data_IF_788544467998
#
_entry.id   IF_788544467998
#
_cell.length_a   1.000
_cell.length_b   1.000
_cell.length_c   1.000
_cell.angle_alpha   90.00
_cell.angle_beta   90.00
_cell.angle_gamma   90.00
#
_symmetry.space_group_name_H-M   'P 1'
#
loop_
_entity.id
_entity.type
_entity.pdbx_description
1 polymer ?
#
# COMPACT_ATOMS: atom_id res chain seq x y z
N UNK A 1 -26.42 -11.58 -7.66
CA UNK A 1 -25.73 -10.26 -6.58
C UNK A 1 -24.09 -10.71 -6.88
N UNK A 2 -23.39 -11.56 -7.53
CA UNK A 2 -21.78 -10.68 -7.20
C UNK A 2 -21.31 -10.23 -8.49
N UNK A 3 -22.87 -10.19 -9.29
CA UNK A 3 -21.74 -8.87 -10.29
C UNK A 3 -21.62 -7.48 -9.73
N UNK A 4 -22.52 -6.66 -9.22
CA UNK A 4 -22.57 -5.55 -8.55
C UNK A 4 -21.14 -5.54 -7.70
N UNK A 5 -21.13 -6.52 -6.76
CA UNK A 5 -19.79 -6.39 -6.04
C UNK A 5 -18.51 -6.24 -6.99
N UNK A 6 -17.99 -6.96 -7.88
CA UNK A 6 -16.84 -6.94 -9.11
C UNK A 6 -17.29 -5.60 -9.16
N UNK A 7 -18.42 -5.19 -9.95
CA UNK A 7 -18.06 -3.63 -9.94
C UNK A 7 -17.92 -2.37 -9.29
N UNK A 8 -18.58 -2.67 -8.55
CA UNK A 8 -17.90 -1.59 -7.05
C UNK A 8 -16.48 -1.38 -6.84
N UNK A 9 -15.90 -3.04 -6.46
CA UNK A 9 -14.19 -2.66 -6.44
C UNK A 9 -13.70 -2.45 -7.70
N UNK A 10 -14.02 -2.48 -8.77
CA UNK A 10 -13.45 -1.85 -9.99
C UNK A 10 -13.49 -0.50 -9.92
N UNK A 11 -14.22 -0.12 -9.86
CA UNK A 11 -15.30 1.30 -9.54
C UNK A 11 -14.01 2.42 -8.27
N UNK A 12 -13.53 1.50 -7.61
CA UNK A 12 -13.27 1.73 -6.66
C UNK A 12 -11.67 1.52 -7.03
N UNK A 13 -10.85 0.88 -7.24
CA UNK A 13 -9.82 0.46 -7.64
C UNK A 13 -8.68 1.59 -7.31
N UNK A 14 -8.83 2.38 -7.96
CA UNK A 14 -7.83 4.04 -7.73
C UNK A 14 -7.85 4.64 -6.77
N UNK A 15 -9.52 4.30 -5.76
CA UNK A 15 -9.05 4.76 -4.50
C UNK A 15 -8.81 3.59 -3.62
N UNK A 16 -8.67 2.74 -3.86
CA UNK A 16 -7.80 1.21 -2.55
C UNK A 16 -6.68 1.39 -3.00
N UNK A 17 -5.68 1.68 -4.08
CA UNK A 17 -4.02 2.00 -4.15
C UNK A 17 -3.63 3.13 -4.03
N UNK A 18 -4.71 4.49 -4.05
CA UNK A 18 -4.45 5.34 -3.67
C UNK A 18 -4.11 5.49 -2.18
N UNK A 19 -5.08 4.84 -1.07
CA UNK A 19 -5.20 4.94 0.10
C UNK A 19 -4.25 3.79 0.31
N UNK A 20 -3.84 2.55 -0.10
CA UNK A 20 -2.51 1.57 0.25
C UNK A 20 -1.27 2.17 0.27
N UNK A 21 -1.29 3.28 -1.54
CA UNK A 21 0.21 3.96 -1.17
C UNK A 21 0.40 4.77 -0.36
N UNK A 22 -0.89 5.83 0.14
CA UNK A 22 -0.59 6.58 1.18
C UNK A 22 -0.55 6.43 2.35
N UNK A 23 -1.02 4.91 3.09
CA UNK A 23 -0.33 4.59 4.35
C UNK A 23 1.08 4.06 4.52
N UNK A 24 1.63 3.38 2.87
CA UNK A 24 3.06 2.90 3.10
C UNK A 24 3.76 4.24 3.22
N UNK A 25 3.61 5.39 2.69
CA UNK A 25 4.21 6.49 2.74
C UNK A 25 3.76 7.39 3.97
N UNK A 26 2.94 7.50 5.02
CA UNK A 26 2.79 7.75 6.27
C UNK A 26 3.09 6.98 6.93
N UNK A 27 3.54 5.58 7.14
CA UNK A 27 4.09 5.13 7.86
C UNK A 27 5.62 5.01 8.10
N UNK A 28 6.26 5.42 6.99
CA UNK A 28 7.64 6.24 6.56
C UNK A 28 7.74 7.39 7.31
N UNK A 29 6.52 7.83 7.68
CA UNK A 29 7.01 9.58 8.72
C UNK A 29 7.37 9.14 10.16
N UNK A 30 6.22 8.39 10.89
CA UNK A 30 6.34 7.88 12.21
C UNK A 30 5.66 6.25 12.32
N UNK A 31 6.37 5.36 13.43
CA UNK A 31 5.81 4.59 14.06
C UNK A 31 4.98 4.84 15.02
N UNK A 32 3.84 4.48 15.70
CA UNK A 32 3.28 4.59 16.78
C UNK A 32 2.73 2.84 17.44
N UNK A 33 2.85 2.59 18.25
CA UNK A 33 2.31 1.93 19.19
C UNK A 33 1.80 1.26 20.27
N UNK A 34 1.84 0.50 21.44
CA UNK A 34 1.60 0.32 22.92
C UNK A 34 2.43 1.47 23.72
N UNK A 35 2.26 2.56 24.10
CA UNK A 35 2.46 3.89 24.59
C UNK A 35 3.92 3.99 24.10
N UNK A 36 4.36 3.98 22.57
CA UNK A 36 5.40 4.47 22.35
C UNK A 36 4.97 5.46 20.91
N UNK A 37 5.45 6.30 20.50
CA UNK A 37 5.78 6.91 19.39
C UNK A 37 7.17 7.00 18.70
N UNK A 38 7.60 6.85 17.84
CA UNK A 38 8.62 6.95 17.43
C UNK A 38 8.87 7.94 15.51
N UNK A 39 9.44 8.93 15.14
CA UNK A 39 10.23 9.24 14.23
C UNK A 39 11.31 9.79 14.18
N UNK A 40 11.70 9.79 13.01
CA UNK A 40 13.18 9.87 12.59
C UNK A 40 14.18 8.72 13.81
N UNK A 41 13.89 7.73 14.01
CA UNK A 41 14.68 7.18 14.90
C UNK A 41 14.47 7.57 16.27
N UNK A 42 13.65 8.32 16.70
CA UNK A 42 14.10 8.59 18.20
C UNK A 42 12.48 8.80 19.05
N UNK A 43 12.61 8.26 19.75
CA UNK A 43 11.16 8.76 20.46
C UNK A 43 10.61 10.12 20.80
N UNK A 44 9.35 10.23 20.63
CA UNK A 44 8.63 11.77 20.52
C UNK A 44 7.83 11.77 22.01
N UNK A 45 7.87 12.62 22.22
CA UNK A 45 6.84 13.63 23.87
C UNK A 45 5.58 13.50 22.79
N UNK A 46 4.66 13.51 23.96
CA UNK A 46 2.89 13.68 23.56
C UNK A 46 2.97 14.59 23.05
N UNK A 47 3.25 15.74 23.20
CA UNK A 47 3.01 17.31 21.92
C UNK A 47 4.04 17.20 20.64
N UNK A 48 4.79 16.71 20.93
CA UNK A 48 5.43 16.40 19.61
C UNK A 48 5.64 15.15 18.37
N UNK A 49 4.40 14.56 19.19
CA UNK A 49 3.76 13.32 19.03
C UNK A 49 2.64 13.96 18.14
N UNK A 50 1.68 15.05 18.32
CA UNK A 50 0.33 15.83 17.88
C UNK A 50 1.05 16.58 16.73
N UNK A 51 1.82 17.44 17.05
CA UNK A 51 3.09 18.24 15.58
C UNK A 51 2.87 17.01 14.62
N UNK A 52 3.57 16.10 14.79
CA UNK A 52 4.21 14.95 14.01
C UNK A 52 2.81 14.27 13.17
N UNK A 53 1.99 13.96 13.29
CA UNK A 53 0.84 13.28 13.29
C UNK A 53 -0.03 14.86 12.16
N UNK A 54 -0.06 15.68 12.94
CA UNK A 54 -1.30 16.53 12.10
C UNK A 54 -0.52 16.80 10.88
N UNK A 55 1.12 17.09 11.00
CA UNK A 55 1.60 17.38 9.79
C UNK A 55 1.49 16.77 8.76
N UNK A 56 2.05 15.32 9.13
CA UNK A 56 1.95 14.23 8.29
C UNK A 56 0.41 14.10 7.76
N UNK A 57 -0.75 14.84 8.48
CA UNK A 57 -1.87 13.85 7.48
C UNK A 57 -1.98 15.34 6.85
N UNK A 58 -1.64 16.86 6.44
CA UNK A 58 -1.67 17.35 6.14
C UNK A 58 -1.19 17.60 4.45
N UNK A 59 0.06 16.87 4.92
CA UNK A 59 1.27 16.28 3.67
C UNK A 59 0.70 15.35 3.08
N UNK A 60 0.44 14.09 3.77
CA UNK A 60 -0.66 13.02 2.99
C UNK A 60 -1.96 13.22 1.97
N UNK A 61 -2.79 14.71 2.52
CA UNK A 61 -3.81 14.47 2.29
C UNK A 61 -3.31 15.73 0.90
N UNK A 62 -1.66 16.84 1.21
CA UNK A 62 -2.50 17.76 -0.17
C UNK A 62 -1.33 16.61 -1.46
N UNK A 63 -0.78 15.36 -0.93
CA UNK A 63 -0.20 14.83 -2.24
C UNK A 63 -1.17 13.44 -2.68
N UNK A 64 -2.62 13.04 -1.76
CA UNK A 64 -3.67 12.43 -2.03
C UNK A 64 -4.11 12.64 -3.37
N UNK A 65 -4.25 13.38 -3.72
CA UNK A 65 -4.94 13.94 -4.90
C UNK A 65 -4.06 13.49 -6.46
N UNK A 66 -2.88 13.71 -6.72
CA UNK A 66 -1.42 13.95 -7.22
C UNK A 66 -1.73 11.71 -7.48
N UNK A 67 -1.24 11.51 -6.24
CA UNK A 67 -1.02 9.92 -6.01
C UNK A 67 -2.49 8.86 -6.95
N UNK A 68 -4.02 9.89 -6.27
CA UNK A 68 -4.97 9.18 -6.71
C UNK A 68 -4.38 9.48 -8.65
N UNK A 69 -4.56 10.43 -9.14
CA UNK A 69 -4.70 11.01 -10.75
C UNK A 69 -3.63 10.06 -11.38
N UNK A 70 -2.31 9.64 -10.52
CA UNK A 70 -1.76 8.61 -11.22
C UNK A 70 -2.09 7.30 -11.00
N UNK A 71 -3.05 6.72 -9.91
CA UNK A 71 -3.69 5.52 -10.09
C UNK A 71 -4.80 4.97 -11.34
N UNK A 72 -5.62 6.35 -11.25
CA UNK A 72 -6.38 6.80 -12.60
C UNK A 72 -6.35 6.50 -13.70
N UNK A 73 -4.52 6.93 -14.05
CA UNK A 73 -4.21 6.78 -15.72
C UNK A 73 -3.72 5.11 -15.17
N UNK A 74 -3.04 4.71 -14.58
CA UNK A 74 -2.69 3.90 -14.80
C UNK A 74 -3.52 2.12 -14.81
N UNK A 75 -4.30 2.50 -13.52
CA UNK A 75 -5.08 1.03 -13.18
C UNK A 75 -5.72 0.56 -14.75
N UNK A 76 -6.58 1.39 -15.85
CA UNK A 76 -7.03 1.29 -16.60
C UNK A 76 -6.63 -0.03 -17.61
N UNK A 77 -5.15 0.70 -17.62
CA UNK A 77 -4.46 -0.34 -18.84
C UNK A 77 -3.13 -1.15 -18.23
N UNK A 78 -3.86 -1.70 -17.38
CA UNK A 78 -3.42 -2.79 -16.14
C UNK A 78 -4.26 -4.34 -16.44
N UNK A 79 -3.70 -5.42 -16.68
CA UNK A 79 -3.96 -6.80 -17.10
C UNK A 79 -4.75 -6.76 -15.13
N UNK A 80 -5.85 -7.46 -15.23
CA UNK A 80 -6.17 -7.71 -14.01
C UNK A 80 -5.01 -8.87 -12.61
N UNK A 81 -4.13 -9.82 -13.63
CA UNK A 81 -3.48 -10.17 -12.93
C UNK A 81 -2.28 -8.91 -12.38
N UNK A 82 -2.17 -8.73 -13.68
CA UNK A 82 -1.16 -7.06 -12.95
C UNK A 82 -1.76 -5.94 -11.53
N UNK A 83 -2.96 -6.26 -11.94
CA UNK A 83 -3.62 -5.81 -10.39
C UNK A 83 -3.55 -6.32 -9.01
N UNK A 84 -4.06 -8.03 -9.51
CA UNK A 84 -3.70 -8.71 -8.21
C UNK A 84 -2.12 -8.43 -7.74
N UNK A 85 -1.07 -8.78 -8.49
CA UNK A 85 0.28 -8.31 -8.27
C UNK A 85 0.81 -7.21 -8.02
N UNK A 86 0.47 -6.21 -8.34
CA UNK A 86 0.33 -4.83 -7.37
C UNK A 86 -0.32 -4.64 -6.05
N UNK A 87 -0.98 -5.40 -6.03
CA UNK A 87 -2.01 -5.59 -4.64
C UNK A 87 -1.01 -6.71 -3.37
N UNK A 88 -0.49 -7.74 -4.52
CA UNK A 88 0.19 -8.23 -3.35
C UNK A 88 2.02 -7.67 -2.98
N UNK A 89 2.67 -6.90 -3.86
CA UNK A 89 3.76 -6.13 -3.69
C UNK A 89 3.27 -4.87 -2.61
N UNK A 90 2.15 -3.86 -2.76
CA UNK A 90 2.12 -3.24 -1.94
C UNK A 90 1.47 -3.41 -0.58
N UNK A 91 0.90 -4.83 -0.78
CA UNK A 91 0.17 -5.20 0.56
C UNK A 91 1.19 -5.38 1.48
N UNK A 92 2.41 -6.55 1.00
CA UNK A 92 3.47 -6.69 1.74
C UNK A 92 4.25 -6.23 2.40
N UNK A 93 4.60 -4.99 1.49
CA UNK A 93 5.36 -3.95 1.78
C UNK A 93 4.23 -3.03 3.07
N UNK A 94 3.37 -2.94 3.10
CA UNK A 94 2.78 -1.68 3.77
C UNK A 94 2.30 -3.19 5.00
N UNK A 95 2.80 -4.60 5.07
CA UNK A 95 2.60 -5.11 6.36
C UNK A 95 3.81 -4.91 7.33
N UNK A 96 4.84 -5.30 5.79
CA UNK A 96 6.24 -5.21 6.79
C UNK A 96 7.07 -3.91 7.18
N UNK A 97 6.47 -2.90 6.97
CA UNK A 97 6.53 -1.06 7.50
C UNK A 97 5.52 -1.15 8.59
N UNK A 98 4.58 -1.93 8.91
CA UNK A 98 3.60 -1.74 9.82
C UNK A 98 4.15 -2.30 11.24
N UNK A 99 4.64 -3.75 11.01
CA UNK A 99 4.94 -4.49 11.90
C UNK A 99 6.34 -4.43 12.05
N UNK A 100 7.46 -3.97 11.57
CA UNK A 100 8.76 -4.13 11.61
C UNK A 100 8.92 -4.96 10.95
N UNK A 101 8.46 -6.31 10.32
CA UNK A 101 8.80 -7.22 9.75
C UNK A 101 10.26 -7.08 8.64
N UNK A 102 11.02 -8.08 8.48
CA UNK A 102 12.66 -8.20 7.70
C UNK A 102 11.74 -8.03 6.44
N UNK A 103 11.45 -7.28 4.87
CA UNK A 103 11.27 -7.40 4.14
C UNK A 103 11.85 -8.48 3.27
N UNK A 104 13.24 -8.86 3.76
CA UNK A 104 13.81 -10.14 2.63
C UNK A 104 13.09 -11.62 3.85
N UNK A 105 12.77 -11.19 4.64
CA UNK A 105 12.24 -12.89 5.32
C UNK A 105 11.58 -13.55 4.02
N UNK A 106 12.23 -15.19 3.80
CA UNK A 106 11.35 -15.75 2.87
C UNK A 106 9.34 -15.61 2.89
N UNK A 107 8.98 -15.63 3.62
CA UNK A 107 7.53 -15.57 3.77
C UNK A 107 7.48 -14.45 2.52
N UNK A 108 7.82 -13.29 3.34
CA UNK A 108 7.59 -11.43 2.38
C UNK A 108 7.84 -12.11 1.00
N UNK A 109 9.52 -12.51 1.07
CA UNK A 109 9.61 -12.83 -0.50
C UNK A 109 8.97 -13.27 -1.69
N UNK A 110 8.22 -14.40 -1.23
CA UNK A 110 7.03 -15.77 -1.27
C UNK A 110 6.07 -14.33 -2.15
N UNK A 111 5.81 -13.40 -1.48
CA UNK A 111 4.56 -12.30 -1.91
C UNK A 111 5.34 -11.69 -2.68
N UNK A 112 6.51 -10.97 -2.85
CA UNK A 112 7.24 -10.84 -3.91
C UNK A 112 7.51 -10.87 -5.12
N UNK A 113 8.10 -12.18 -5.03
CA UNK A 113 7.85 -12.75 -6.08
C UNK A 113 6.73 -13.02 -7.29
N UNK A 114 5.70 -13.79 -5.94
CA UNK A 114 4.05 -13.71 -6.63
C UNK A 114 4.23 -12.62 -7.16
N UNK A 115 3.90 -11.69 -6.95
CA UNK A 115 3.48 -9.91 -7.22
C UNK A 115 4.28 -9.95 -8.60
N UNK A 116 5.67 -9.61 -8.29
CA UNK A 116 6.38 -9.24 -9.91
C UNK A 116 6.11 -10.35 -10.78
N UNK A 117 6.01 -11.76 -10.80
CA UNK A 117 5.74 -12.79 -11.90
C UNK A 117 4.40 -12.76 -12.41
N UNK A 118 3.53 -11.89 -11.83
CA UNK A 118 2.01 -11.41 -12.37
C UNK A 118 2.28 -10.23 -12.99
N UNK A 119 2.80 -9.19 -12.44
CA UNK A 119 3.19 -7.66 -13.14
C UNK A 119 3.83 -8.38 -14.35
N UNK A 120 4.74 -9.12 -14.45
CA UNK A 120 5.51 -9.32 -15.48
C UNK A 120 5.21 -10.23 -16.61
N UNK A 121 4.46 -10.86 -16.51
CA UNK A 121 3.79 -12.03 -17.03
C UNK A 121 2.47 -13.09 -16.79
N UNK A 122 1.47 -11.55 -16.81
CA UNK A 122 0.17 -11.94 -16.30
C UNK A 122 -0.61 -12.81 -16.87
N UNK A 123 -0.42 -13.83 -18.31
CA UNK A 123 -0.82 -14.72 -18.48
C UNK A 123 -0.55 -16.02 -17.65
N UNK A 124 0.48 -15.78 -16.33
CA UNK A 124 0.88 -17.19 -15.52
C UNK A 124 -0.72 -17.25 -14.68
N UNK A 125 -1.24 -16.19 -14.32
CA UNK A 125 -2.60 -16.86 -13.53
C UNK A 125 -3.47 -18.30 -14.19
N UNK A 126 -3.43 -17.84 -15.16
CA UNK A 126 -4.48 -19.18 -16.04
C UNK A 126 -3.65 -20.38 -16.14
N UNK A 127 -2.67 -20.32 -15.79
CA UNK A 127 -2.02 -22.12 -15.73
C UNK A 127 -2.15 -22.07 -14.01
N UNK A 128 -2.74 -21.65 -12.78
CA UNK A 128 -3.21 -21.65 -11.61
C UNK A 128 -4.65 -22.09 -11.89
N UNK A 129 -5.47 -21.60 -12.72
CA UNK A 129 -7.11 -22.19 -12.85
C UNK A 129 -6.92 -22.86 -14.15
#
# INVERSE_FOLDING_TARGET
>A
MQLGLFEYISNQLPSIFTGLTMAIIGLSVYEAGDGYFLSGGSFRGKHEAVIILLGSLIGVSLFTPQIKSIWVSILPQLHPAQIVGGLLLLGMVAVNETTGWNHLELKSIVFYIAGAVLIVRPDVIYLVF
#
